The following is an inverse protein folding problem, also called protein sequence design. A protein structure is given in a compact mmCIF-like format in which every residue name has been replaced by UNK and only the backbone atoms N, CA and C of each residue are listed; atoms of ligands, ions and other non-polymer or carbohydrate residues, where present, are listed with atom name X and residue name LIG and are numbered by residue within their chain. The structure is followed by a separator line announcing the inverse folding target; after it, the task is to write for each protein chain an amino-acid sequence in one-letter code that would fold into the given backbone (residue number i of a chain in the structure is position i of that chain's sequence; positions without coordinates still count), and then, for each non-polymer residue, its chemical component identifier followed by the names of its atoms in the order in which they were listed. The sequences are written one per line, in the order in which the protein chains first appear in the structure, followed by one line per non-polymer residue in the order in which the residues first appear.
data_IF_804037452369
#
_entry.id   IF_804037452369
#
_cell.length_a   1.000
_cell.length_b   1.000
_cell.length_c   1.000
_cell.angle_alpha   90.00
_cell.angle_beta   90.00
_cell.angle_gamma   90.00
#
_symmetry.space_group_name_H-M   'P 1'
#
loop_
_entity.id
_entity.type
_entity.pdbx_description
1 polymer ?
#
# COMPACT_ATOMS: atom_id res chain seq x y z
N UNK A 1 11.57 -15.38 -0.80
CA UNK A 1 10.98 -14.57 1.04
C UNK A 1 9.78 -14.55 1.44
N UNK A 2 10.18 -15.27 2.42
CA UNK A 2 8.82 -15.28 3.52
C UNK A 2 8.31 -14.12 4.22
N UNK A 3 7.35 -13.46 4.53
CA UNK A 3 7.08 -12.27 5.13
C UNK A 3 7.95 -11.43 6.47
N UNK A 4 8.70 -12.54 6.94
CA UNK A 4 9.77 -11.75 8.01
C UNK A 4 10.93 -10.98 7.05
N UNK A 5 11.20 -12.18 6.51
CA UNK A 5 12.54 -11.68 5.78
C UNK A 5 12.20 -10.27 4.44
N UNK A 6 10.67 -10.25 4.54
CA UNK A 6 10.75 -8.96 3.27
C UNK A 6 11.00 -8.00 4.21
N UNK A 7 9.48 -7.77 5.80
CA UNK A 7 9.56 -7.03 6.20
C UNK A 7 11.26 -6.57 6.69
N UNK A 8 12.34 -7.29 6.92
CA UNK A 8 13.61 -7.31 7.15
C UNK A 8 14.09 -6.03 6.30
N UNK A 9 13.91 -6.27 4.91
CA UNK A 9 15.19 -6.01 3.96
C UNK A 9 14.14 -4.71 3.36
N UNK A 10 12.68 -4.70 3.65
CA UNK A 10 12.15 -3.09 3.33
C UNK A 10 12.53 -1.95 4.59
N UNK A 11 12.73 -2.55 5.51
CA UNK A 11 13.16 -1.73 6.33
C UNK A 11 14.38 -1.44 7.03
N UNK A 12 15.44 -2.35 5.86
CA UNK A 12 16.71 -1.95 5.74
C UNK A 12 17.13 -0.51 4.48
N UNK A 13 15.49 -0.26 4.05
CA UNK A 13 16.32 0.57 2.87
C UNK A 13 16.39 2.78 3.61
N UNK A 14 17.09 3.39 3.41
CA UNK A 14 17.09 4.44 3.93
C UNK A 14 15.91 5.14 3.35
N UNK A 15 14.92 4.58 3.12
CA UNK A 15 13.66 5.67 2.39
C UNK A 15 12.99 5.42 2.74
N UNK A 16 12.91 4.08 4.20
CA UNK A 16 11.42 3.95 4.61
C UNK A 16 11.78 3.78 6.17
N UNK A 17 10.55 4.64 6.49
CA UNK A 17 11.18 4.92 8.27
C UNK A 17 10.22 3.53 8.79
N UNK A 18 8.86 2.78 8.05
CA UNK A 18 8.17 2.13 8.75
C UNK A 18 7.41 1.22 7.94
N UNK A 19 7.15 -0.26 8.29
CA UNK A 19 6.90 -1.36 7.19
C UNK A 19 5.18 -1.72 8.12
N UNK A 20 3.87 -2.13 7.61
CA UNK A 20 2.81 -3.16 8.22
C UNK A 20 3.24 -4.07 7.73
N UNK A 21 3.26 -5.04 8.91
CA UNK A 21 3.39 -6.72 8.20
C UNK A 21 1.95 -7.01 8.51
N UNK A 22 2.02 -7.71 6.92
CA UNK A 22 0.98 -8.40 6.82
C UNK A 22 -0.46 -7.15 6.21
N UNK A 23 -0.19 -6.37 5.90
CA UNK A 23 -1.14 -5.12 5.25
C UNK A 23 -1.88 -6.04 4.33
N UNK A 24 -2.99 -5.75 4.04
CA UNK A 24 -4.61 -6.22 3.25
C UNK A 24 -4.01 -5.94 1.64
N UNK A 25 -4.50 -6.78 0.51
CA UNK A 25 -3.96 -6.53 -1.00
C UNK A 25 -4.64 -5.40 -1.49
N UNK A 26 -5.81 -4.85 -0.99
CA UNK A 26 -6.34 -3.81 -1.17
C UNK A 26 -6.21 -2.34 -0.26
N UNK A 27 -6.51 -1.06 -0.31
CA UNK A 27 -6.11 -0.40 0.20
C UNK A 27 -7.45 0.07 0.88
N UNK A 28 -7.60 -0.04 3.05
CA UNK A 28 -8.61 0.22 3.46
C UNK A 28 -8.93 1.50 3.83
N UNK A 29 -9.75 1.97 4.45
CA UNK A 29 -10.01 3.04 5.31
C UNK A 29 -9.78 3.04 6.51
N UNK A 30 -9.29 2.28 7.13
CA UNK A 30 -8.77 2.00 8.27
C UNK A 30 -7.04 2.01 8.41
N UNK A 31 -6.59 1.97 7.36
CA UNK A 31 -5.09 1.81 7.35
C UNK A 31 -5.02 3.96 6.96
N UNK A 32 -5.68 4.42 5.86
CA UNK A 32 -5.67 5.08 5.50
C UNK A 32 -5.76 6.71 6.67
N UNK A 33 -6.80 6.12 7.55
CA UNK A 33 -7.79 7.26 8.35
C UNK A 33 -7.28 6.82 9.74
N UNK A 34 -7.44 5.57 9.92
CA UNK A 34 -7.39 5.13 11.75
C UNK A 34 -6.13 4.81 12.26
N UNK A 35 -5.11 4.10 11.58
CA UNK A 35 -4.04 3.81 11.85
C UNK A 35 -3.42 4.76 11.59
N UNK A 36 -3.36 5.48 10.83
CA UNK A 36 -2.52 5.91 9.78
C UNK A 36 -2.93 7.63 9.74
N UNK A 37 -2.10 8.58 9.69
CA UNK A 37 -2.95 9.95 8.51
C UNK A 37 -2.46 9.99 7.25
N UNK A 38 -3.00 9.19 6.17
CA UNK A 38 -2.07 9.23 5.05
C UNK A 38 -2.35 10.50 4.41
N UNK A 39 -1.33 10.91 4.00
CA UNK A 39 -2.11 11.81 2.74
C UNK A 39 -1.42 11.63 0.94
N UNK A 40 -0.79 10.63 0.76
CA UNK A 40 -0.80 10.03 -0.60
C UNK A 40 -0.34 8.70 -0.60
N UNK A 41 -0.64 7.98 -1.65
CA UNK A 41 -1.01 6.37 -1.73
C UNK A 41 0.04 6.91 -3.23
N UNK A 42 1.59 5.81 -3.35
CA UNK A 42 2.30 6.30 -4.84
C UNK A 42 1.99 4.63 -5.04
N UNK A 43 2.15 4.02 -6.56
CA UNK A 43 2.24 3.11 -7.03
C UNK A 43 3.27 3.44 -8.88
N UNK A 44 3.97 2.46 -8.81
CA UNK A 44 4.62 2.57 -10.07
C UNK A 44 4.22 1.80 -11.08
N UNK A 45 4.45 2.68 -12.17
CA UNK A 45 4.30 1.98 -13.65
C UNK A 45 3.84 0.69 -14.26
N UNK A 46 3.81 -0.23 -12.92
CA UNK A 46 3.31 -1.41 -13.27
C UNK A 46 2.08 -2.05 -12.97
N UNK A 47 1.97 -2.87 -13.73
CA UNK A 47 0.00 -3.81 -13.79
C UNK A 47 0.13 -3.84 -12.36
N UNK A 48 -0.70 -3.16 -12.23
CA UNK A 48 -1.26 -4.16 -10.60
C UNK A 48 -2.76 -4.74 -10.65
N UNK A 49 -3.08 -6.17 -10.30
CA UNK A 49 -3.55 -6.76 -10.24
C UNK A 49 -4.88 -6.73 -9.67
N UNK A 50 -5.99 -7.44 -10.22
CA UNK A 50 -7.48 -6.74 -9.69
C UNK A 50 -7.42 -7.96 -8.72
N UNK A 51 -8.40 -7.52 -7.41
CA UNK A 51 -8.06 -8.18 -6.02
C UNK A 51 -9.06 -9.60 -6.39
N UNK A 52 -9.61 -10.17 -5.60
CA UNK A 52 -10.22 -11.25 -5.44
C UNK A 52 -11.64 -11.42 -5.96
N UNK A 53 -12.24 -10.47 -5.68
CA UNK A 53 -13.68 -10.12 -6.15
C UNK A 53 -13.51 -8.98 -7.51
N UNK A 54 -12.43 -8.80 -7.66
CA UNK A 54 -12.15 -8.09 -9.01
C UNK A 54 -12.18 -6.39 -9.21
N UNK A 55 -12.26 -6.11 -7.66
CA UNK A 55 -12.11 -4.82 -7.78
C UNK A 55 -10.69 -4.29 -8.30
N UNK A 56 -10.31 -2.59 -7.99
CA UNK A 56 -9.13 -2.21 -8.14
C UNK A 56 -8.73 -2.44 -6.72
N UNK A 57 -7.48 -2.65 -5.89
CA UNK A 57 -6.98 -2.21 -5.17
C UNK A 57 -6.65 -0.95 -4.58
N UNK A 58 -6.57 0.01 -5.46
CA UNK A 58 -6.15 1.46 -5.22
C UNK A 58 -7.49 2.45 -5.78
N UNK A 59 -8.87 1.97 -6.10
CA UNK A 59 -10.12 2.46 -5.72
C UNK A 59 -10.38 3.33 -4.88
N UNK A 60 -9.98 3.28 -3.60
CA UNK A 60 -10.30 4.05 -2.70
C UNK A 60 -9.44 5.25 -2.35
N UNK A 61 -8.28 5.19 -2.16
CA UNK A 61 -7.01 6.23 -2.95
C UNK A 61 -7.72 7.00 -4.07
N UNK A 62 -7.83 6.40 -5.11
CA UNK A 62 -8.18 7.04 -6.51
C UNK A 62 -9.58 7.97 -6.23
N UNK A 63 -10.23 7.27 -5.84
CA UNK A 63 -11.01 8.46 -5.42
C UNK A 63 -11.74 9.82 -4.53
N UNK A 64 -10.25 9.45 -3.25
CA UNK A 64 -10.18 10.56 -2.37
C UNK A 64 -8.92 11.37 -3.36
N UNK A 65 -8.63 11.13 -4.45
CA UNK A 65 -7.69 12.16 -5.30
C UNK A 65 -6.10 11.94 -4.82
N UNK A 66 -6.09 11.21 -3.94
CA UNK A 66 -4.53 10.89 -3.04
C UNK A 66 -3.63 9.82 -3.63
N UNK A 67 -4.16 9.34 -4.88
CA UNK A 67 -3.37 7.94 -5.49
C UNK A 67 -2.49 8.67 -6.61
N UNK A 68 -0.96 8.30 -6.54
CA UNK A 68 -0.10 8.96 -7.58
C UNK A 68 0.79 7.78 -8.47
N UNK A 69 0.65 7.78 -9.21
CA UNK A 69 1.51 7.12 -10.22
C UNK A 69 2.55 7.39 -10.97
N UNK A 70 4.18 6.64 -10.27
CA UNK A 70 5.15 7.25 -10.42
C UNK A 70 5.87 6.25 -11.56
#
# INVERSE_FOLDING_TARGET
MNLHERALSVLACRYVDEVIIGAPYSVTEDILNKEYNVSVVIHGTTSSELDIDGADPYELPKSRGIYIEI
#
